data_IF_207934490844
#
_entry.id   IF_207934490844
#
_cell.length_a   1.000
_cell.length_b   1.000
_cell.length_c   1.000
_cell.angle_alpha   90.00
_cell.angle_beta   90.00
_cell.angle_gamma   90.00
#
_symmetry.space_group_name_H-M   'P 1'
#
loop_
_entity.id
_entity.type
_entity.pdbx_description
1 polymer ?
#
# COMPACT_ATOMS: atom_id res chain seq x y z
N UNK A 1 -5.69 -64.14 -61.63
CA UNK A 1 -6.93 -63.51 -60.30
C UNK A 1 -6.07 -62.66 -59.56
N UNK A 2 -5.26 -61.45 -59.40
CA UNK A 2 -4.82 -60.37 -58.25
C UNK A 2 -6.70 -59.89 -57.81
N UNK A 3 -6.89 -60.43 -56.90
CA UNK A 3 -7.94 -59.85 -56.13
C UNK A 3 -8.03 -59.37 -54.52
N UNK A 4 -5.96 -59.29 -53.95
CA UNK A 4 -6.34 -59.90 -52.91
C UNK A 4 -5.38 -57.85 -52.52
N UNK A 5 -5.20 -56.72 -53.52
CA UNK A 5 -4.66 -55.46 -53.38
C UNK A 5 -5.31 -54.94 -52.81
N UNK A 6 -6.51 -54.44 -53.76
CA UNK A 6 -7.57 -53.33 -53.48
C UNK A 6 -8.18 -53.40 -51.82
N UNK A 7 -8.87 -54.79 -51.43
CA UNK A 7 -9.67 -55.04 -50.49
C UNK A 7 -8.63 -54.70 -48.85
N UNK A 8 -7.54 -54.67 -48.85
CA UNK A 8 -6.38 -54.49 -47.79
C UNK A 8 -6.45 -52.65 -47.88
N UNK A 9 -5.84 -52.38 -49.06
CA UNK A 9 -6.01 -50.89 -48.98
C UNK A 9 -7.17 -50.21 -48.38
N UNK A 10 -8.46 -50.34 -49.15
CA UNK A 10 -9.47 -49.82 -48.91
C UNK A 10 -9.71 -50.10 -47.30
N UNK A 11 -9.58 -50.95 -46.42
CA UNK A 11 -9.61 -51.07 -45.10
C UNK A 11 -8.30 -50.46 -44.54
N UNK A 12 -7.48 -50.52 -44.55
CA UNK A 12 -6.29 -49.52 -44.05
C UNK A 12 -6.45 -47.69 -44.08
N UNK A 13 -7.09 -47.43 -45.71
CA UNK A 13 -7.54 -45.99 -46.09
C UNK A 13 -8.43 -45.47 -44.84
N UNK A 14 -9.76 -46.42 -44.41
CA UNK A 14 -10.70 -46.27 -43.57
C UNK A 14 -10.01 -45.95 -42.21
N UNK A 15 -9.18 -47.11 -41.83
CA UNK A 15 -8.69 -46.95 -40.34
C UNK A 15 -8.21 -45.76 -39.82
N UNK A 16 -7.46 -45.50 -40.95
CA UNK A 16 -6.38 -44.31 -40.92
C UNK A 16 -7.06 -43.04 -40.81
N UNK A 17 -7.90 -42.68 -41.79
CA UNK A 17 -9.15 -41.75 -41.60
C UNK A 17 -9.65 -41.80 -39.97
N UNK A 18 -10.18 -42.50 -39.67
CA UNK A 18 -10.90 -42.84 -38.36
C UNK A 18 -10.27 -42.25 -36.94
N UNK A 19 -8.57 -42.76 -37.38
CA UNK A 19 -7.62 -42.39 -36.70
C UNK A 19 -7.50 -41.03 -36.28
N UNK A 20 -7.17 -40.53 -37.93
CA UNK A 20 -7.22 -39.20 -37.82
C UNK A 20 -8.18 -38.12 -37.23
N UNK A 21 -8.92 -38.61 -37.69
CA UNK A 21 -10.57 -37.84 -36.96
C UNK A 21 -10.54 -37.98 -35.07
N UNK A 22 -10.12 -39.27 -34.65
CA UNK A 22 -10.27 -39.36 -33.45
C UNK A 22 -9.30 -38.56 -32.68
N UNK A 23 -7.78 -38.86 -33.88
CA UNK A 23 -6.47 -37.53 -32.86
C UNK A 23 -6.56 -36.19 -33.10
N UNK A 24 -7.77 -35.64 -33.74
CA UNK A 24 -8.00 -33.97 -34.73
C UNK A 24 -8.87 -34.16 -33.20
N UNK A 25 -9.50 -34.63 -32.77
CA UNK A 25 -10.72 -34.43 -31.75
C UNK A 25 -10.06 -34.26 -30.69
N UNK A 26 -9.01 -35.25 -30.10
CA UNK A 26 -8.72 -35.15 -29.21
C UNK A 26 -7.65 -33.85 -28.86
N UNK A 27 -6.40 -33.57 -29.58
CA UNK A 27 -5.95 -32.37 -29.89
C UNK A 27 -6.89 -30.92 -29.44
N UNK A 28 -8.19 -31.31 -30.82
CA UNK A 28 -9.13 -29.93 -30.67
C UNK A 28 -9.18 -29.49 -28.98
N UNK A 29 -9.51 -30.81 -28.41
CA UNK A 29 -10.40 -30.98 -27.19
C UNK A 29 -9.13 -30.21 -26.18
N UNK A 30 -7.94 -30.73 -26.73
CA UNK A 30 -7.16 -30.08 -25.61
C UNK A 30 -6.57 -29.11 -25.62
N UNK A 31 -6.68 -28.47 -26.55
CA UNK A 31 -6.13 -26.66 -27.00
C UNK A 31 -7.87 -26.19 -26.52
N UNK A 32 -8.95 -26.77 -26.34
CA UNK A 32 -9.92 -26.13 -25.73
C UNK A 32 -9.54 -25.88 -24.05
N UNK A 33 -9.68 -27.14 -23.53
CA UNK A 33 -8.97 -26.96 -22.49
C UNK A 33 -8.08 -26.07 -21.78
N UNK A 34 -6.94 -26.38 -22.66
CA UNK A 34 -5.92 -25.77 -22.71
C UNK A 34 -6.41 -23.91 -21.99
N UNK A 35 -6.76 -23.46 -23.20
CA UNK A 35 -7.58 -21.88 -23.45
C UNK A 35 -8.39 -21.65 -22.41
N UNK A 36 -9.14 -22.96 -21.56
CA UNK A 36 -10.40 -22.66 -20.42
C UNK A 36 -9.20 -22.32 -19.24
N UNK A 37 -8.40 -23.23 -19.58
CA UNK A 37 -7.00 -22.92 -17.80
C UNK A 37 -6.61 -22.10 -17.92
N UNK A 38 -6.17 -21.43 -19.17
CA UNK A 38 -5.43 -20.13 -19.83
C UNK A 38 -6.43 -18.51 -18.99
N UNK A 39 -7.84 -19.03 -19.77
CA UNK A 39 -9.09 -17.90 -19.13
C UNK A 39 -9.21 -18.43 -18.25
N UNK A 40 -8.96 -19.00 -17.16
CA UNK A 40 -9.55 -19.26 -15.60
C UNK A 40 -7.96 -19.11 -14.65
N UNK A 41 -7.28 -19.10 -15.46
CA UNK A 41 -5.80 -18.65 -14.54
C UNK A 41 -6.15 -17.28 -13.54
N UNK A 42 -5.46 -17.57 -12.50
CA UNK A 42 -5.93 -16.29 -11.86
C UNK A 42 -4.70 -15.18 -12.30
N UNK A 43 -5.47 -13.82 -12.78
CA UNK A 43 -4.29 -12.89 -12.88
C UNK A 43 -3.35 -12.36 -11.79
N UNK A 44 -2.91 -13.20 -11.64
CA UNK A 44 -1.45 -12.87 -10.28
C UNK A 44 -0.78 -11.39 -10.80
N UNK A 45 -0.86 -11.25 -11.98
CA UNK A 45 0.16 -9.80 -12.23
C UNK A 45 -0.94 -8.87 -11.80
N UNK A 46 -2.22 -8.57 -12.10
CA UNK A 46 -3.12 -7.81 -11.70
C UNK A 46 -3.34 -7.73 -10.18
N UNK A 47 -3.39 -8.81 -9.56
CA UNK A 47 -3.39 -9.01 -7.94
C UNK A 47 -2.07 -8.02 -7.16
N UNK A 48 -1.02 -8.78 -7.52
CA UNK A 48 0.38 -8.56 -7.47
C UNK A 48 0.26 -6.80 -8.13
N UNK A 49 -0.02 -6.33 -8.73
CA UNK A 49 0.70 -4.99 -9.17
C UNK A 49 -0.61 -4.04 -8.39
N UNK A 50 -1.54 -4.56 -7.78
CA UNK A 50 -2.69 -3.91 -6.87
C UNK A 50 -2.25 -3.61 -5.68
N UNK A 51 -1.68 -5.19 -5.13
CA UNK A 51 -0.69 -5.08 -4.33
C UNK A 51 0.18 -3.78 -3.56
N UNK A 52 1.20 -3.89 -4.70
CA UNK A 52 2.13 -3.04 -4.92
C UNK A 52 1.39 -1.41 -4.61
N UNK A 53 0.47 -1.37 -5.60
CA UNK A 53 0.32 0.18 -5.94
C UNK A 53 -0.29 0.39 -4.44
N UNK A 54 -1.13 -0.22 -3.86
CA UNK A 54 -1.46 0.04 -2.29
C UNK A 54 -0.20 0.22 -1.03
N UNK A 55 0.81 -0.69 -1.57
CA UNK A 55 1.97 -0.22 -0.56
C UNK A 55 2.81 0.80 -0.92
N UNK A 56 3.02 1.38 -2.09
CA UNK A 56 3.38 2.75 -2.25
C UNK A 56 2.61 3.46 -1.70
N UNK A 57 1.31 3.64 -1.86
CA UNK A 57 0.44 4.28 -1.18
C UNK A 57 0.67 4.59 0.02
N UNK A 58 0.66 3.63 0.90
CA UNK A 58 0.46 3.59 2.25
C UNK A 58 1.71 4.26 2.53
N UNK A 59 2.99 3.94 1.65
CA UNK A 59 4.39 4.29 1.88
C UNK A 59 4.62 5.82 2.27
N UNK A 60 4.00 6.57 0.80
CA UNK A 60 3.94 8.09 0.60
C UNK A 60 3.15 9.02 1.51
N UNK A 61 1.66 7.84 2.59
CA UNK A 61 1.04 8.24 3.48
C UNK A 61 1.90 8.44 4.61
N UNK A 62 2.71 7.39 5.20
CA UNK A 62 3.67 7.05 6.22
C UNK A 62 5.14 8.76 6.19
N UNK A 63 5.25 8.05 4.92
CA UNK A 63 6.47 9.48 4.68
C UNK A 63 5.68 11.27 5.21
N UNK A 64 4.52 11.45 4.38
CA UNK A 64 4.02 12.77 4.81
C UNK A 64 3.70 12.68 6.46
N UNK A 65 3.28 11.32 6.98
CA UNK A 65 2.25 12.00 8.52
C UNK A 65 3.74 12.16 9.20
N UNK A 66 4.86 11.33 8.69
CA UNK A 66 5.95 11.79 9.29
C UNK A 66 6.32 12.83 9.58
N UNK A 67 6.88 13.44 8.47
CA UNK A 67 6.98 14.85 7.80
C UNK A 67 5.98 15.98 8.69
N UNK A 68 4.93 15.57 8.91
CA UNK A 68 4.13 16.66 9.87
C UNK A 68 4.22 16.64 11.20
N UNK A 69 4.53 15.44 11.53
CA UNK A 69 4.79 15.30 13.26
C UNK A 69 6.48 15.52 13.58
N UNK A 70 7.55 15.54 12.53
CA UNK A 70 8.95 16.58 12.68
C UNK A 70 8.19 18.12 12.93
N UNK A 71 7.52 18.31 11.74
CA UNK A 71 7.19 20.34 11.70
C UNK A 71 6.61 20.38 12.69
N UNK A 72 5.62 19.93 13.59
CA UNK A 72 4.75 20.04 14.34
C UNK A 72 5.62 19.48 16.15
N UNK A 73 6.35 19.09 15.95
CA UNK A 73 8.01 18.56 17.12
C UNK A 73 8.61 19.97 17.42
N UNK A 74 8.88 20.39 15.95
CA UNK A 74 9.72 21.52 15.98
C UNK A 74 9.16 23.04 16.31
N UNK A 75 7.67 22.98 16.04
CA UNK A 75 6.58 24.14 16.39
C UNK A 75 6.63 24.11 18.00
N UNK A 76 6.53 23.08 18.43
CA UNK A 76 6.56 22.45 19.91
C UNK A 76 7.58 22.93 20.66
N UNK A 77 8.55 22.92 20.06
CA UNK A 77 10.14 23.14 21.00
C UNK A 77 10.00 24.68 20.50
N UNK A 78 9.97 25.29 19.69
CA UNK A 78 9.91 26.65 19.38
C UNK A 78 9.02 27.80 20.13
N UNK A 79 8.16 26.78 20.30
CA UNK A 79 6.50 27.82 21.40
C UNK A 79 7.28 27.44 22.86
N UNK A 80 7.75 26.27 22.99
CA UNK A 80 7.80 26.10 24.35
C UNK A 80 9.41 27.33 24.89
N UNK A 81 10.43 26.91 24.09
CA UNK A 81 11.38 28.21 23.98
C UNK A 81 11.02 29.64 24.15
N UNK A 82 9.80 30.11 23.44
CA UNK A 82 9.44 31.33 24.12
C UNK A 82 8.90 31.77 24.69
N UNK A 83 7.84 30.46 24.51
CA UNK A 83 7.30 30.51 26.32
C UNK A 83 8.03 30.79 27.38
N UNK A 84 8.83 29.88 27.90
CA UNK A 84 9.86 29.99 29.19
C UNK A 84 11.08 31.45 28.81
N UNK A 85 11.22 32.23 27.92
CA UNK A 85 11.91 33.24 27.47
C UNK A 85 10.93 33.85 28.27
N UNK A 86 9.80 34.17 28.03
CA UNK A 86 9.07 35.51 28.63
C UNK A 86 8.23 35.03 30.08
N UNK A 87 7.97 34.25 30.50
CA UNK A 87 8.17 33.15 31.73
C UNK A 87 9.31 33.96 32.48
N UNK A 88 10.91 33.75 31.95
CA UNK A 88 11.84 34.41 32.59
C UNK A 88 12.03 36.23 32.64
N UNK A 89 11.32 37.05 31.68
CA UNK A 89 11.28 38.19 31.67
C UNK A 89 9.94 38.41 32.64
N UNK A 90 9.23 37.85 32.88
CA UNK A 90 8.15 38.14 33.89
C UNK A 90 8.52 37.90 35.02
N UNK A 91 9.09 36.57 35.38
CA UNK A 91 10.46 36.57 37.00
C UNK A 91 11.07 37.48 36.95
N UNK A 92 11.48 38.28 36.42
CA UNK A 92 12.29 39.24 36.38
C UNK A 92 12.00 40.35 36.58
N UNK A 93 10.74 40.98 36.33
CA UNK A 93 10.39 41.67 36.58
C UNK A 93 9.09 41.68 37.68
N UNK A 94 8.85 40.73 38.32
CA UNK A 94 8.17 40.17 39.50
C UNK A 94 8.74 40.26 40.71
N UNK A 95 10.10 40.03 40.46
CA UNK A 95 11.29 40.05 41.54
C UNK A 95 11.63 41.68 41.79
N UNK A 96 11.69 42.51 41.09
CA UNK A 96 11.71 43.83 40.96
C UNK A 96 10.71 44.37 41.78
N UNK A 97 9.52 44.31 41.68
CA UNK A 97 8.14 44.66 41.86
C UNK A 97 7.04 43.81 42.42
N UNK A 98 6.82 43.56 43.18
CA UNK A 98 6.05 42.48 44.39
C UNK A 98 4.51 42.29 43.98
N UNK A 99 4.01 43.96 43.79
CA UNK A 99 2.85 44.33 43.15
C UNK A 99 2.35 43.83 42.21
N UNK A 100 3.42 44.20 41.05
CA UNK A 100 2.97 43.21 39.36
C UNK A 100 2.24 42.15 39.45
N UNK A 101 2.70 41.07 40.13
CA UNK A 101 2.17 39.86 39.83
C UNK A 101 0.62 39.85 39.94
N UNK A 102 0.34 40.64 41.38
CA UNK A 102 -1.29 41.04 41.47
C UNK A 102 -2.23 41.81 40.88
N UNK A 103 -1.23 42.35 39.80
CA UNK A 103 -2.26 43.69 38.65
C UNK A 103 -1.79 42.67 37.25
N UNK A 104 -1.59 41.89 37.31
CA UNK A 104 -1.58 41.59 36.20
C UNK A 104 -2.51 40.16 35.72
N UNK A 105 -3.19 39.72 37.14
CA UNK A 105 -3.75 38.69 36.78
C UNK A 105 -3.57 37.45 35.95
N UNK A 106 -2.59 37.02 36.15
CA UNK A 106 -1.87 35.85 35.28
C UNK A 106 -2.65 34.78 35.18
N UNK A 107 -2.95 33.84 34.16
CA UNK A 107 -3.78 32.15 34.52
C UNK A 107 -2.86 31.69 35.36
N UNK A 108 -3.41 30.52 35.83
CA UNK A 108 -2.71 30.16 37.49
C UNK A 108 -1.53 29.28 36.80
N UNK A 109 -1.72 28.53 35.80
CA UNK A 109 -0.69 27.46 35.03
C UNK A 109 0.92 28.16 34.86
N UNK A 110 0.52 29.58 34.38
CA UNK A 110 1.93 30.78 34.05
C UNK A 110 1.87 31.16 35.23
N UNK A 111 1.07 31.82 36.18
CA UNK A 111 1.78 32.05 37.77
C UNK A 111 2.29 31.52 37.98
N UNK A 112 1.82 30.21 38.33
CA UNK A 112 3.18 28.79 38.86
C UNK A 112 4.18 28.82 38.50
N UNK A 113 4.15 28.79 37.02
CA UNK A 113 5.58 28.71 36.07
C UNK A 113 6.31 30.08 36.59
N UNK A 114 5.84 31.26 36.57
CA UNK A 114 6.68 32.04 36.88
C UNK A 114 6.85 32.54 38.41
N UNK A 115 6.52 31.83 39.43
CA UNK A 115 6.67 31.81 40.68
C UNK A 115 7.11 30.56 41.26
N UNK A 116 7.24 29.66 40.50
CA UNK A 116 7.60 28.64 40.89
C UNK A 116 8.64 27.42 40.12
N UNK A 117 8.41 27.73 38.80
CA UNK A 117 8.98 26.91 37.90
C UNK A 117 10.57 27.69 37.24
#
# INVERSE_FOLDING_TARGET
MHMDGELTGLIGTVAAAVLGVIGARLTARASVDAKKVEAAAPDWDSFTDKIMQRLDSQQNEIDALRSRVETLQSTVEATRRKYWAAIGGLRRIARNSEDVLRIARLPPDVHDDVVNG
#
